data_IF_708700276089
#
_entry.id   IF_708700276089
#
_cell.length_a   1.000
_cell.length_b   1.000
_cell.length_c   1.000
_cell.angle_alpha   90.00
_cell.angle_beta   90.00
_cell.angle_gamma   90.00
#
_symmetry.space_group_name_H-M   'P 1'
#
loop_
_entity.id
_entity.type
_entity.pdbx_description
1 polymer ?
#
# COMPACT_ATOMS: atom_id res chain seq x y z
N UNK A 1 12.58 -5.95 19.09
CA UNK A 1 13.50 -5.32 18.07
C UNK A 1 13.67 -4.97 16.79
N UNK A 2 12.44 -5.35 15.87
CA UNK A 2 11.65 -4.93 14.62
C UNK A 2 10.89 -3.25 15.40
N UNK A 3 10.63 -3.56 16.62
CA UNK A 3 9.35 -2.44 17.00
C UNK A 3 10.49 -1.47 18.11
N UNK A 4 11.71 -1.67 18.54
CA UNK A 4 13.13 -1.31 19.00
C UNK A 4 13.40 -0.12 17.96
N UNK A 5 13.52 -0.77 16.76
CA UNK A 5 13.85 0.29 15.47
C UNK A 5 12.88 1.21 14.86
N UNK A 6 11.47 0.47 14.87
CA UNK A 6 11.07 1.47 14.36
C UNK A 6 10.47 2.28 15.24
N UNK A 7 10.38 2.16 16.59
CA UNK A 7 10.00 3.84 17.21
C UNK A 7 11.83 4.56 17.11
N UNK A 8 12.72 4.27 16.85
CA UNK A 8 14.08 4.82 16.72
C UNK A 8 14.08 5.91 15.54
N UNK A 9 13.97 5.11 14.50
CA UNK A 9 14.05 5.32 13.00
C UNK A 9 12.96 5.84 11.88
N UNK A 10 11.40 6.10 12.82
CA UNK A 10 10.26 5.79 12.26
C UNK A 10 9.84 4.94 10.63
N UNK A 11 8.78 5.83 10.66
CA UNK A 11 8.20 4.41 9.85
C UNK A 11 8.69 4.10 8.49
N UNK A 12 9.56 4.11 7.83
CA UNK A 12 10.23 3.77 6.84
C UNK A 12 10.54 2.43 7.69
N UNK A 13 11.41 2.34 8.76
CA UNK A 13 11.87 0.85 9.11
C UNK A 13 10.67 -0.30 8.63
N UNK A 14 9.13 -0.46 8.72
CA UNK A 14 8.17 -0.97 8.07
C UNK A 14 8.56 -1.75 6.51
N UNK A 15 8.98 -0.46 5.80
CA UNK A 15 9.11 -0.38 4.36
C UNK A 15 10.20 -1.60 4.28
N UNK A 16 11.76 -0.79 4.96
CA UNK A 16 12.62 -1.67 5.08
C UNK A 16 12.41 -3.07 5.41
N UNK A 17 11.81 -3.52 6.38
CA UNK A 17 11.82 -5.19 7.10
C UNK A 17 11.05 -5.63 5.65
N UNK A 18 9.70 -5.18 5.46
CA UNK A 18 9.06 -6.02 4.10
C UNK A 18 10.13 -6.26 2.82
N UNK A 19 10.54 -5.53 2.65
CA UNK A 19 11.70 -5.76 1.19
C UNK A 19 12.91 -6.48 2.05
N UNK A 20 13.51 -6.79 3.06
CA UNK A 20 13.92 -7.62 3.61
C UNK A 20 13.63 -9.07 3.46
N UNK A 21 12.14 -9.20 3.91
CA UNK A 21 11.79 -10.54 3.52
C UNK A 21 11.49 -10.58 2.63
N UNK A 22 10.90 -9.71 1.50
CA UNK A 22 11.00 -10.29 -0.03
C UNK A 22 12.20 -10.45 -0.38
N UNK A 23 13.36 -10.06 -0.21
CA UNK A 23 14.53 -10.49 -0.10
C UNK A 23 15.04 -11.82 0.17
N UNK A 24 14.61 -12.17 1.03
CA UNK A 24 14.96 -13.43 1.68
C UNK A 24 14.56 -14.50 0.80
N UNK A 25 13.11 -14.42 0.14
CA UNK A 25 12.11 -15.33 -0.57
C UNK A 25 12.94 -14.97 -1.59
N UNK A 26 13.30 -14.27 -2.18
CA UNK A 26 13.06 -13.70 -3.70
C UNK A 26 13.24 -14.79 -4.67
N UNK A 27 14.19 -15.59 -4.50
CA UNK A 27 14.30 -17.16 -5.43
C UNK A 27 13.05 -17.85 -5.59
N UNK A 28 12.35 -18.40 -4.57
CA UNK A 28 11.68 -18.82 -4.33
C UNK A 28 10.05 -18.51 -4.92
N UNK A 29 9.84 -16.88 -4.74
CA UNK A 29 9.12 -15.90 -5.42
C UNK A 29 9.30 -15.95 -6.98
N UNK A 30 10.34 -15.83 -7.69
CA UNK A 30 10.24 -15.89 -9.16
C UNK A 30 10.02 -17.40 -9.44
N UNK A 31 9.85 -18.39 -8.77
CA UNK A 31 10.05 -19.76 -9.24
C UNK A 31 7.95 -19.93 -9.73
N UNK A 32 7.32 -19.11 -8.70
CA UNK A 32 5.90 -18.65 -8.54
C UNK A 32 5.27 -17.89 -10.20
N UNK A 33 4.15 -18.88 -11.04
CA UNK A 33 4.02 -18.52 -11.95
C UNK A 33 2.69 -17.37 -11.15
N UNK A 34 1.97 -17.81 -10.86
CA UNK A 34 0.78 -17.20 -10.56
C UNK A 34 0.47 -16.47 -9.02
N UNK A 35 -0.19 -15.66 -9.28
CA UNK A 35 -0.98 -14.70 -8.17
C UNK A 35 -1.27 -15.27 -7.21
N UNK A 36 -1.83 -16.59 -7.01
CA UNK A 36 -2.80 -16.69 -5.89
C UNK A 36 -1.09 -18.08 -4.93
N UNK A 37 -0.32 -18.02 -5.63
CA UNK A 37 0.82 -19.22 -5.06
C UNK A 37 1.62 -17.70 -4.71
N UNK A 38 1.56 -16.68 -5.20
CA UNK A 38 2.42 -15.45 -3.97
C UNK A 38 1.91 -15.16 -3.19
N UNK A 39 0.25 -15.07 -3.08
CA UNK A 39 -0.89 -14.89 -1.87
C UNK A 39 -0.28 -15.68 -0.63
N UNK A 40 -0.28 -17.37 -1.16
CA UNK A 40 -0.28 -18.46 0.01
C UNK A 40 0.65 -18.29 0.34
N UNK A 41 2.02 -18.15 -0.58
CA UNK A 41 3.58 -18.21 -0.15
C UNK A 41 3.83 -17.39 1.04
N UNK A 42 3.38 -16.25 0.59
CA UNK A 42 3.82 -15.19 1.53
C UNK A 42 2.88 -15.15 2.87
N UNK A 43 1.69 -15.59 2.87
CA UNK A 43 0.95 -15.88 4.29
C UNK A 43 1.96 -17.09 5.18
N UNK A 44 3.01 -18.10 4.26
CA UNK A 44 3.42 -18.58 5.40
C UNK A 44 4.86 -18.37 5.70
N UNK A 45 4.94 -17.13 5.04
CA UNK A 45 7.02 -16.48 5.40
C UNK A 45 6.80 -16.08 6.87
N UNK A 46 5.94 -15.56 7.13
CA UNK A 46 6.27 -15.65 8.36
C UNK A 46 6.67 -16.56 10.08
N UNK A 47 5.38 -17.63 9.22
CA UNK A 47 6.20 -18.88 9.77
C UNK A 47 8.15 -19.64 10.05
N UNK A 48 7.97 -19.07 8.43
CA UNK A 48 9.20 -19.25 8.23
C UNK A 48 10.64 -18.72 8.53
N UNK A 49 10.31 -17.94 8.95
CA UNK A 49 11.06 -16.31 9.88
C UNK A 49 11.45 -16.61 11.30
N UNK A 50 12.44 -17.68 11.17
CA UNK A 50 13.15 -18.45 12.52
C UNK A 50 14.11 -17.19 12.90
N UNK A 51 15.04 -16.55 11.84
CA UNK A 51 16.54 -16.26 12.36
C UNK A 51 16.08 -14.38 12.25
N UNK A 52 15.86 -13.90 13.25
CA UNK A 52 15.46 -12.42 13.34
C UNK A 52 17.09 -11.95 13.02
N UNK A 53 18.05 -12.20 13.22
CA UNK A 53 19.01 -11.78 13.06
C UNK A 53 19.69 -11.63 11.75
N UNK A 54 19.39 -12.84 10.84
CA UNK A 54 19.44 -12.93 9.37
C UNK A 54 18.03 -11.38 8.56
N UNK A 55 17.39 -11.64 9.46
CA UNK A 55 16.40 -10.60 8.39
C UNK A 55 17.00 -9.23 8.54
N UNK A 56 17.31 -8.66 10.22
CA UNK A 56 18.19 -7.61 10.56
C UNK A 56 19.07 -7.38 9.60
N UNK A 57 19.80 -7.97 9.48
CA UNK A 57 21.31 -7.64 8.66
C UNK A 57 21.41 -7.73 7.03
N UNK A 58 20.03 -8.77 6.49
CA UNK A 58 19.27 -8.15 5.38
C UNK A 58 18.53 -6.48 4.84
N UNK A 59 18.67 -6.47 6.01
CA UNK A 59 17.13 -5.16 6.32
C UNK A 59 18.26 -3.45 6.20
N UNK A 60 19.14 -3.78 7.07
CA UNK A 60 19.65 -2.72 7.68
C UNK A 60 21.51 -2.89 6.80
N UNK A 61 21.75 -3.91 5.77
CA UNK A 61 23.43 -4.01 5.44
C UNK A 61 22.91 -3.71 3.80
N UNK A 62 22.15 -4.87 3.17
CA UNK A 62 21.56 -5.51 2.25
C UNK A 62 21.07 -4.22 1.84
N UNK A 63 19.96 -2.97 2.03
CA UNK A 63 18.97 -2.59 1.61
C UNK A 63 19.53 -0.98 1.97
N UNK A 64 20.88 -0.37 2.26
CA UNK A 64 21.14 0.68 2.26
C UNK A 64 22.06 1.26 0.98
N UNK A 65 21.79 2.73 0.69
CA UNK A 65 20.53 3.37 1.67
C UNK A 65 19.35 2.98 1.10
N UNK A 66 18.66 3.33 2.44
CA UNK A 66 17.03 3.55 2.19
C UNK A 66 16.18 4.66 2.81
N UNK A 67 16.54 5.71 1.79
CA UNK A 67 16.35 6.97 2.22
C UNK A 67 14.14 7.52 1.94
N UNK A 68 14.09 8.13 3.69
CA UNK A 68 12.81 8.34 2.85
C UNK A 68 12.19 9.17 2.07
N UNK A 69 13.04 10.06 1.33
CA UNK A 69 12.98 10.52 0.60
C UNK A 69 11.66 9.90 -0.62
N UNK A 70 12.43 8.31 -0.86
CA UNK A 70 11.70 8.08 -2.26
C UNK A 70 10.03 7.52 -1.21
N UNK A 71 9.97 6.83 -0.13
CA UNK A 71 9.05 6.81 0.12
C UNK A 71 8.26 8.08 0.39
N UNK A 72 8.39 9.10 1.00
CA UNK A 72 7.63 10.15 0.64
C UNK A 72 7.36 10.52 -0.92
N UNK A 73 8.25 10.91 -1.53
CA UNK A 73 7.57 10.80 -3.28
C UNK A 73 6.49 9.87 -3.40
N UNK A 74 6.69 8.73 -3.16
CA UNK A 74 5.81 7.45 -3.60
C UNK A 74 4.07 7.72 -3.04
N UNK A 75 4.34 7.94 -1.97
CA UNK A 75 3.70 8.69 -1.14
C UNK A 75 2.63 9.76 -1.44
N UNK A 76 3.20 11.02 -1.86
CA UNK A 76 2.99 11.87 -2.99
C UNK A 76 1.92 12.06 -3.78
N UNK A 77 2.56 11.02 -4.68
CA UNK A 77 2.20 10.63 -5.80
C UNK A 77 0.88 9.97 -5.66
N UNK A 78 0.54 8.73 -4.74
CA UNK A 78 -0.22 8.09 -5.02
C UNK A 78 -1.32 9.05 -4.11
N UNK A 79 -1.42 9.79 -3.18
CA UNK A 79 -2.28 10.81 -2.40
C UNK A 79 -3.07 11.38 -3.42
N UNK A 80 -2.19 12.35 -4.44
CA UNK A 80 -2.91 12.86 -5.57
C UNK A 80 -3.68 12.25 -6.52
N UNK A 81 -3.31 10.63 -6.89
CA UNK A 81 -4.26 9.74 -7.29
C UNK A 81 -5.77 9.75 -6.98
N UNK A 82 -5.19 9.37 -5.30
CA UNK A 82 -6.82 9.29 -4.47
C UNK A 82 -7.91 10.49 -4.66
N UNK A 83 -6.97 11.55 -4.37
CA UNK A 83 -7.38 13.04 -4.39
C UNK A 83 -8.42 13.15 -5.76
N UNK A 84 -7.70 12.42 -7.04
CA UNK A 84 -8.24 12.95 -8.18
C UNK A 84 -9.53 11.87 -8.65
N UNK A 85 -9.25 11.09 -8.01
CA UNK A 85 -10.37 9.82 -8.13
C UNK A 85 -11.63 10.29 -7.08
N UNK A 86 -11.23 10.60 -6.18
CA UNK A 86 -12.46 11.09 -4.91
C UNK A 86 -13.33 12.50 -5.63
N UNK A 87 -12.38 13.34 -6.02
CA UNK A 87 -12.82 14.46 -6.19
C UNK A 87 -13.60 14.46 -7.72
N UNK A 88 -13.56 13.18 -8.93
CA UNK A 88 -14.61 12.81 -9.70
C UNK A 88 -16.03 12.24 -9.35
N UNK A 89 -15.68 11.36 -7.88
CA UNK A 89 -16.54 10.32 -7.60
C UNK A 89 -17.52 11.49 -6.79
N UNK A 90 -17.58 12.51 -6.39
CA UNK A 90 -17.99 13.88 -5.40
C UNK A 90 -18.71 14.36 -6.82
N UNK A 91 -17.61 15.11 -7.75
CA UNK A 91 -19.04 15.62 -9.24
C UNK A 91 -19.83 14.56 -9.90
N UNK A 92 -19.79 13.35 -9.86
CA UNK A 92 -20.78 12.69 -10.12
C UNK A 92 -21.63 12.32 -9.66
N UNK A 93 -21.91 12.44 -7.90
CA UNK A 93 -22.46 12.29 -7.18
C UNK A 93 -23.35 13.43 -7.18
N UNK A 94 -22.71 14.48 -7.40
CA UNK A 94 -23.88 16.20 -7.21
C UNK A 94 -24.34 16.57 -8.43
N UNK A 95 -23.73 15.56 -9.70
CA UNK A 95 -24.53 15.75 -11.06
C UNK A 95 -25.91 14.93 -10.39
N UNK A 96 -25.59 13.68 -9.95
CA UNK A 96 -26.66 12.72 -9.94
C UNK A 96 -27.79 12.94 -9.04
N UNK A 97 -27.40 14.17 -7.70
CA UNK A 97 -28.41 14.57 -7.07
C UNK A 97 -29.22 15.70 -7.51
N UNK A 98 -28.46 16.76 -8.43
CA UNK A 98 -29.43 17.37 -8.95
C UNK A 98 -30.09 17.07 -10.44
N UNK A 99 -29.81 16.39 -11.11
CA UNK A 99 -30.54 15.42 -11.76
C UNK A 99 -31.99 14.62 -11.54
N UNK A 100 -31.34 14.09 -10.22
CA UNK A 100 -33.40 13.87 -9.45
C UNK A 100 -33.72 15.02 -8.86
N UNK A 101 -33.25 15.92 -8.37
CA UNK A 101 -34.04 17.29 -8.05
C UNK A 101 -34.97 17.89 -8.89
N UNK A 102 -33.84 18.15 -10.20
CA UNK A 102 -34.83 18.23 -11.14
C UNK A 102 -35.65 17.63 -12.05
N UNK A 103 -35.94 16.56 -12.11
CA UNK A 103 -37.04 15.33 -12.34
C UNK A 103 -38.42 15.48 -11.45
N UNK A 104 -37.64 15.74 -10.16
CA UNK A 104 -38.94 15.86 -8.95
C UNK A 104 -39.46 17.08 -9.24
N UNK A 105 -38.54 18.39 -9.24
CA UNK A 105 -39.19 19.69 -9.55
C UNK A 105 -40.03 19.64 -10.88
N UNK A 106 -39.78 18.47 -11.85
CA UNK A 106 -40.83 18.91 -13.17
C UNK A 106 -42.34 18.10 -12.75
N UNK A 107 -41.98 17.02 -12.20
CA UNK A 107 -43.08 16.09 -11.49
C UNK A 107 -44.21 16.72 -11.00
N UNK A 108 -43.58 17.94 -9.56
CA UNK A 108 -44.78 18.50 -9.51
C UNK A 108 -44.83 20.12 -9.96
N UNK A 109 -44.40 20.30 -10.79
CA UNK A 109 -45.47 21.14 -11.60
C UNK A 109 -46.61 21.02 -12.94
N UNK A 110 -47.26 19.34 -13.12
CA UNK A 110 -48.13 19.05 -13.73
C UNK A 110 -49.23 19.07 -13.34
N UNK A 111 -49.42 19.44 -11.83
CA UNK A 111 -50.65 19.04 -11.28
C UNK A 111 -51.42 20.52 -10.85
#
# INVERSE_FOLDING_TARGET
RVWDTFLYEGNKVLFRYALAVFKMNEEELLKIEDHAGIFNYMRQVPERIGDHNLLSQIAFQGLNPFPMQKIRTKRNFYLGVVKGELEELDRLRNDYVNSRNEEDVLSEGED
#
